data_IF_518345706335
#
_entry.id   IF_518345706335
#
_cell.length_a   1.000
_cell.length_b   1.000
_cell.length_c   1.000
_cell.angle_alpha   90.00
_cell.angle_beta   90.00
_cell.angle_gamma   90.00
#
_symmetry.space_group_name_H-M   'P 1'
#
loop_
_entity.id
_entity.type
_entity.pdbx_description
1 polymer ?
#
# COMPACT_ATOMS: atom_id res chain seq x y z
N UNK A 1 1.21 33.56 70.23
CA UNK A 1 1.94 34.06 69.39
C UNK A 1 2.44 33.23 68.19
N UNK A 2 1.80 33.39 67.33
CA UNK A 2 0.40 32.38 65.92
C UNK A 2 2.35 31.82 65.04
N UNK A 3 1.72 30.17 64.92
CA UNK A 3 2.22 29.72 63.99
C UNK A 3 1.70 30.11 62.55
N UNK A 4 2.65 30.23 61.95
CA UNK A 4 2.65 30.11 60.04
C UNK A 4 3.23 29.11 59.62
N UNK A 5 2.98 28.67 59.20
CA UNK A 5 3.35 27.37 57.93
C UNK A 5 2.63 27.31 56.90
N UNK A 6 2.80 28.00 55.62
CA UNK A 6 2.20 28.15 54.38
C UNK A 6 1.61 27.01 53.75
N UNK A 7 0.66 27.02 53.06
CA UNK A 7 0.61 26.29 52.27
C UNK A 7 1.06 26.18 50.90
N UNK A 8 2.14 25.77 50.21
CA UNK A 8 2.28 25.58 49.02
C UNK A 8 1.07 24.85 47.92
N UNK A 9 0.72 25.56 47.15
CA UNK A 9 0.13 25.41 46.10
C UNK A 9 0.36 24.74 45.23
N UNK A 10 0.17 23.13 44.52
CA UNK A 10 1.20 23.02 43.06
C UNK A 10 -0.02 23.89 42.47
N UNK A 11 0.79 24.30 41.33
CA UNK A 11 -0.04 24.91 40.09
C UNK A 11 0.62 23.98 38.88
N UNK A 12 -0.33 23.17 38.87
CA UNK A 12 -0.91 22.07 37.90
C UNK A 12 -0.47 23.20 36.28
N UNK A 13 0.41 22.67 35.53
CA UNK A 13 0.85 23.42 34.14
C UNK A 13 -0.08 22.42 33.87
N UNK A 14 -1.30 22.99 33.04
CA UNK A 14 -1.76 22.31 31.80
C UNK A 14 -1.21 23.10 30.81
N UNK A 15 -0.24 21.88 30.68
CA UNK A 15 0.31 21.95 28.83
C UNK A 15 -0.96 21.66 28.06
N UNK A 16 -1.22 22.72 27.12
CA UNK A 16 -1.97 22.56 25.74
C UNK A 16 -1.80 21.27 25.11
N UNK A 17 -2.19 19.92 25.31
CA UNK A 17 -2.06 18.74 24.34
C UNK A 17 -1.54 19.41 22.76
N UNK A 18 -0.47 19.36 21.91
CA UNK A 18 -0.61 19.92 20.96
C UNK A 18 -1.67 18.85 20.11
N UNK A 19 -2.76 18.90 19.51
CA UNK A 19 -2.96 18.22 18.64
C UNK A 19 -2.37 18.31 17.58
N UNK A 20 -1.12 17.21 17.65
CA UNK A 20 -0.24 17.02 16.18
C UNK A 20 -1.54 16.31 15.42
N UNK A 21 -1.91 17.71 14.27
CA UNK A 21 -3.01 17.05 13.41
C UNK A 21 -2.36 15.76 12.70
N UNK A 22 -3.09 14.82 12.56
CA UNK A 22 -3.07 13.51 11.97
C UNK A 22 -2.62 13.62 10.85
N UNK A 23 -1.39 13.38 10.70
CA UNK A 23 -0.28 12.97 9.41
C UNK A 23 -1.41 12.09 8.80
N UNK A 24 -1.64 12.49 7.76
CA UNK A 24 -2.88 11.62 6.58
C UNK A 24 -1.65 11.75 4.96
N UNK A 25 -1.55 10.80 4.16
CA UNK A 25 -1.09 10.52 3.35
C UNK A 25 -1.92 9.78 2.58
N UNK A 26 -2.52 10.55 0.96
CA UNK A 26 -3.03 9.77 0.11
C UNK A 26 -2.47 9.48 -1.21
N UNK A 27 -2.57 8.70 -1.74
CA UNK A 27 -2.26 8.05 -3.35
C UNK A 27 -3.26 7.39 -4.06
N UNK A 28 -2.97 6.48 -4.97
CA UNK A 28 -3.85 6.25 -6.06
C UNK A 28 -3.14 4.69 -6.42
N UNK A 29 -3.83 3.83 -6.51
CA UNK A 29 -3.16 2.70 -7.33
C UNK A 29 -3.77 2.46 -8.63
N UNK A 30 -2.63 2.33 -9.47
CA UNK A 30 -3.33 2.34 -11.18
C UNK A 30 -3.37 0.85 -11.65
N UNK A 31 -4.33 0.46 -12.57
CA UNK A 31 -4.42 -0.62 -13.17
C UNK A 31 -3.48 -1.25 -13.87
N UNK A 32 -3.21 -2.51 -14.09
CA UNK A 32 -2.26 -3.34 -14.82
C UNK A 32 -3.21 -3.25 -16.36
N UNK A 33 -2.56 -2.61 -17.34
CA UNK A 33 -3.20 -2.08 -19.04
C UNK A 33 -3.96 -3.05 -19.18
N UNK A 34 -2.85 -4.44 -18.90
CA UNK A 34 -3.14 -6.08 -20.05
C UNK A 34 -4.55 -6.80 -19.48
N UNK A 35 -4.68 -6.15 -18.31
CA UNK A 35 -5.99 -6.94 -17.23
C UNK A 35 -7.30 -6.10 -16.78
N UNK A 36 -7.06 -4.69 -17.69
CA UNK A 36 -7.67 -3.32 -17.23
C UNK A 36 -9.64 -3.74 -17.34
N UNK A 37 -9.73 -4.64 -18.49
CA UNK A 37 -11.15 -5.15 -18.87
C UNK A 37 -11.56 -6.27 -17.87
N UNK A 38 -10.71 -7.29 -17.29
CA UNK A 38 -11.09 -7.98 -16.28
C UNK A 38 -11.34 -7.13 -14.66
N UNK A 39 -10.63 -6.30 -14.50
CA UNK A 39 -10.25 -5.64 -13.95
C UNK A 39 -12.07 -4.73 -13.80
N UNK A 40 -12.14 -4.10 -14.31
CA UNK A 40 -13.22 -2.80 -14.74
C UNK A 40 -14.63 -3.45 -14.68
N UNK A 41 -15.57 -2.98 -13.71
CA UNK A 41 -17.15 -2.60 -13.76
C UNK A 41 -17.74 -2.41 -15.25
N UNK A 42 -17.14 -1.63 -16.03
CA UNK A 42 -17.60 -1.61 -17.29
C UNK A 42 -16.44 -0.89 -17.96
N UNK A 43 -16.10 -2.53 -18.52
CA UNK A 43 -14.98 -2.65 -19.61
C UNK A 43 -15.30 -1.63 -21.05
N UNK A 44 -14.43 -1.02 -21.18
CA UNK A 44 -14.23 0.06 -22.21
C UNK A 44 -14.69 1.20 -22.53
N UNK A 45 -15.54 1.75 -20.99
CA UNK A 45 -16.16 2.82 -21.00
C UNK A 45 -14.97 3.76 -19.65
N UNK A 46 -14.29 4.81 -20.28
CA UNK A 46 -13.28 5.78 -19.99
C UNK A 46 -14.06 6.56 -19.14
N UNK A 47 -15.07 6.79 -19.32
CA UNK A 47 -15.74 8.08 -17.94
C UNK A 47 -16.02 7.11 -16.48
N UNK A 48 -15.91 5.75 -16.85
CA UNK A 48 -16.51 5.06 -15.47
C UNK A 48 -15.06 4.16 -14.94
N UNK A 49 -14.00 4.22 -15.26
CA UNK A 49 -12.82 3.62 -14.80
C UNK A 49 -12.65 2.77 -13.32
N UNK A 50 -12.17 1.32 -13.72
CA UNK A 50 -11.58 0.99 -12.11
C UNK A 50 -10.81 2.01 -11.36
N UNK A 51 -11.05 1.86 -10.10
CA UNK A 51 -10.26 3.07 -9.00
C UNK A 51 -10.07 2.30 -7.68
N UNK A 52 -9.13 2.54 -7.38
CA UNK A 52 -8.34 2.22 -6.10
C UNK A 52 -7.72 3.23 -5.25
N UNK A 53 -7.96 3.81 -4.25
CA UNK A 53 -7.25 4.84 -3.07
C UNK A 53 -6.85 4.53 -2.24
N UNK A 54 -5.39 4.83 -1.84
CA UNK A 54 -5.10 4.48 -0.25
C UNK A 54 -5.38 5.67 0.23
N UNK A 55 -5.44 5.67 1.80
CA UNK A 55 -5.53 6.84 2.88
C UNK A 55 -4.33 5.78 3.61
N UNK A 56 -2.82 6.48 4.08
CA UNK A 56 -2.71 6.29 4.93
C UNK A 56 -2.39 7.31 6.13
N UNK A 57 -2.98 6.70 7.55
CA UNK A 57 -2.85 7.50 8.88
C UNK A 57 -1.66 7.18 9.75
N UNK A 58 -0.84 7.65 10.11
CA UNK A 58 0.11 8.24 10.57
C UNK A 58 -0.14 7.97 12.17
N UNK A 59 0.30 7.09 13.19
CA UNK A 59 -0.40 7.05 15.01
C UNK A 59 1.11 6.48 15.52
N UNK A 60 0.48 7.05 16.52
CA UNK A 60 1.93 6.81 17.76
C UNK A 60 2.95 5.45 17.37
N UNK A 61 2.36 4.37 17.34
CA UNK A 61 2.90 3.31 17.31
C UNK A 61 3.21 2.11 15.76
N UNK A 62 1.83 2.57 15.18
CA UNK A 62 1.48 2.22 13.94
C UNK A 62 0.77 2.92 13.01
N UNK A 63 0.68 2.62 11.64
CA UNK A 63 -0.22 3.54 10.69
C UNK A 63 -1.85 2.76 10.29
N UNK A 64 -2.62 3.47 10.09
CA UNK A 64 -3.91 2.62 9.36
C UNK A 64 -4.04 3.26 8.06
N UNK A 65 -4.04 1.86 7.44
CA UNK A 65 -4.26 1.72 5.80
C UNK A 65 -5.25 1.71 5.80
N UNK A 66 -6.42 2.53 4.78
CA UNK A 66 -7.60 2.14 4.32
C UNK A 66 -7.57 2.32 2.65
N UNK A 67 -7.90 1.13 2.40
CA UNK A 67 -8.23 0.70 0.65
C UNK A 67 -9.43 1.20 0.21
N UNK A 68 -9.82 1.84 -0.38
CA UNK A 68 -10.91 2.32 -0.88
C UNK A 68 -10.70 1.41 -2.93
N UNK A 69 -11.82 0.88 -3.27
CA UNK A 69 -12.33 0.29 -4.18
C UNK A 69 -13.87 0.83 -4.91
N UNK A 70 -13.23 1.66 -6.52
CA UNK A 70 -15.23 1.54 -6.53
C UNK A 70 -14.78 0.99 -7.96
N UNK A 71 -15.90 0.96 -9.00
CA UNK A 71 -16.15 0.51 -10.15
C UNK A 71 -15.09 -1.02 -10.76
N UNK A 72 -15.08 -1.83 -9.61
CA UNK A 72 -14.67 -2.78 -9.99
C UNK A 72 -15.64 -3.76 -9.95
N UNK A 73 -15.25 -4.91 -11.04
CA UNK A 73 -16.15 -5.83 -11.61
C UNK A 73 -16.83 -7.03 -10.45
N UNK A 74 -17.80 -6.69 -9.95
CA UNK A 74 -18.57 -7.25 -8.56
C UNK A 74 -18.24 -8.84 -8.77
N UNK A 75 -17.80 -9.38 -7.06
CA UNK A 75 -17.27 -10.76 -7.41
C UNK A 75 -16.02 -11.20 -6.67
N UNK A 76 -15.18 -9.98 -7.30
CA UNK A 76 -13.69 -10.14 -7.72
C UNK A 76 -13.24 -10.71 -5.95
N UNK A 77 -12.34 -11.32 -5.88
CA UNK A 77 -11.42 -10.99 -4.80
C UNK A 77 -10.00 -11.00 -4.89
N UNK A 78 -9.33 -10.51 -4.49
CA UNK A 78 -7.72 -9.91 -4.51
C UNK A 78 -7.13 -10.20 -3.20
N UNK A 79 -5.77 -10.09 -3.19
CA UNK A 79 -5.22 -10.28 -2.16
C UNK A 79 -3.85 -8.74 -1.90
N UNK A 80 -4.14 -7.99 -1.28
CA UNK A 80 -3.51 -6.98 -0.97
C UNK A 80 -1.68 -7.25 -0.21
N UNK A 81 -1.02 -6.81 -1.40
CA UNK A 81 1.16 -6.96 -0.34
C UNK A 81 1.12 -5.36 -0.91
N UNK A 82 2.25 -5.32 0.17
CA UNK A 82 3.39 -4.29 0.34
C UNK A 82 4.53 -4.95 -0.71
N UNK A 83 5.17 -4.14 -2.12
CA UNK A 83 6.28 -4.82 -2.38
C UNK A 83 7.53 -3.77 -3.08
N UNK A 84 8.58 -3.58 -3.18
CA UNK A 84 9.57 -3.75 -3.43
C UNK A 84 9.41 -2.54 -4.84
N UNK A 85 9.15 -2.98 -5.48
CA UNK A 85 9.01 -2.69 -6.98
C UNK A 85 7.72 -2.36 -7.84
N UNK A 86 7.58 -1.56 -8.15
CA UNK A 86 6.61 -1.77 -9.29
C UNK A 86 7.28 -1.78 -10.87
N UNK A 87 5.75 -2.47 -11.47
CA UNK A 87 6.05 -2.53 -13.03
C UNK A 87 6.16 -1.48 -13.81
N UNK A 88 5.61 -0.30 -13.24
CA UNK A 88 5.04 0.96 -13.93
C UNK A 88 6.09 2.13 -13.47
N UNK A 89 6.47 3.10 -14.28
CA UNK A 89 7.13 4.35 -14.26
C UNK A 89 6.35 5.01 -13.62
N UNK A 90 7.29 6.20 -12.60
CA UNK A 90 6.06 7.50 -12.56
C UNK A 90 5.33 7.70 -13.43
N UNK A 91 5.15 8.27 -14.49
CA UNK A 91 4.44 8.75 -15.26
C UNK A 91 3.70 7.59 -16.05
N UNK A 92 3.59 6.12 -15.55
CA UNK A 92 2.84 4.95 -15.97
C UNK A 92 2.96 4.37 -17.16
N UNK A 93 3.87 4.51 -17.74
CA UNK A 93 4.39 3.54 -18.66
C UNK A 93 4.74 2.49 -18.21
N UNK A 94 4.99 1.08 -18.91
CA UNK A 94 5.74 0.32 -18.32
C UNK A 94 7.25 0.24 -18.30
N UNK A 95 7.88 0.12 -16.96
CA UNK A 95 9.16 0.06 -16.03
C UNK A 95 9.87 -1.27 -17.41
N UNK A 96 10.67 -0.56 -18.76
CA UNK A 96 11.32 -1.93 -19.37
C UNK A 96 12.38 -2.64 -18.83
N UNK A 97 12.72 -2.40 -17.13
CA UNK A 97 13.84 -2.57 -16.67
C UNK A 97 13.37 -3.51 -15.69
N UNK A 98 11.82 -3.64 -15.20
CA UNK A 98 11.40 -3.70 -14.09
C UNK A 98 11.78 -5.64 -14.51
N UNK A 99 12.13 -6.57 -13.16
CA UNK A 99 12.48 -7.50 -13.49
C UNK A 99 11.55 -8.31 -12.06
N UNK A 100 11.21 -8.01 -11.63
CA UNK A 100 10.47 -8.41 -10.23
C UNK A 100 9.85 -7.84 -9.43
N UNK A 101 8.85 -7.78 -8.70
CA UNK A 101 8.09 -7.16 -7.30
C UNK A 101 9.40 -6.94 -6.47
N UNK A 102 10.44 -7.70 -6.09
CA UNK A 102 11.16 -7.78 -4.90
C UNK A 102 10.22 -8.69 -3.64
N UNK A 103 11.16 -8.28 -2.45
CA UNK A 103 10.15 -8.46 -1.13
C UNK A 103 8.91 -8.08 -1.70
N UNK A 104 8.07 -8.99 -1.02
CA UNK A 104 6.74 -8.90 -1.01
C UNK A 104 6.13 -9.28 0.23
N UNK A 105 5.08 -8.64 0.79
CA UNK A 105 4.76 -8.73 2.55
C UNK A 105 3.20 -8.94 2.39
N UNK A 106 2.29 -10.30 2.97
CA UNK A 106 0.89 -10.07 2.20
C UNK A 106 0.42 -9.28 4.11
N UNK A 107 -0.81 -8.72 3.25
CA UNK A 107 -1.01 -7.72 4.49
C UNK A 107 -2.73 -7.96 4.64
N UNK A 108 -3.74 -8.54 3.44
CA UNK A 108 -5.26 -8.66 3.76
C UNK A 108 -5.94 -9.06 2.07
N UNK A 109 -7.11 -9.96 2.60
CA UNK A 109 -7.55 -10.23 1.56
C UNK A 109 -8.27 -9.06 1.29
N UNK A 110 -8.78 -8.60 -0.21
CA UNK A 110 -9.78 -7.75 -0.62
C UNK A 110 -10.86 -8.30 -1.33
N UNK A 111 -12.47 -7.52 -0.49
CA UNK A 111 -13.49 -8.82 -1.78
C UNK A 111 -14.36 -7.73 -1.49
N UNK A 112 -14.71 -7.62 -3.04
CA UNK A 112 -14.87 -6.63 -3.72
C UNK A 112 -16.85 -6.88 -3.61
N UNK A 113 -17.67 -5.75 -3.31
CA UNK A 113 -19.55 -5.88 -3.02
C UNK A 113 -20.17 -6.13 -4.56
N UNK A 114 -21.03 -6.37 -4.42
CA UNK A 114 -22.38 -6.89 -5.39
C UNK A 114 -22.29 -5.29 -6.36
N UNK A 115 -21.99 -4.08 -6.01
CA UNK A 115 -21.93 -2.58 -6.01
C UNK A 115 -20.31 -2.57 -6.84
N UNK A 116 -19.69 -3.19 -6.59
CA UNK A 116 -18.28 -2.95 -7.59
C UNK A 116 -17.33 -2.42 -6.60
N UNK A 117 -17.48 -2.30 -5.33
CA UNK A 117 -16.59 -1.63 -4.04
C UNK A 117 -16.33 -2.32 -2.95
N UNK A 118 -14.98 -2.03 -2.49
CA UNK A 118 -14.45 -2.68 -1.32
C UNK A 118 -13.61 -1.80 -0.53
N UNK A 119 -13.43 -2.50 0.93
CA UNK A 119 -13.01 -1.09 1.76
C UNK A 119 -12.24 -2.19 2.80
N UNK A 120 -10.96 -1.92 2.60
CA UNK A 120 -10.11 -2.49 3.64
C UNK A 120 -9.61 -1.46 4.95
N UNK A 121 -9.29 -2.04 5.83
CA UNK A 121 -8.67 -0.87 7.11
C UNK A 121 -7.50 -1.93 7.92
N UNK A 122 -6.39 -1.61 7.69
CA UNK A 122 -5.30 -2.33 8.20
C UNK A 122 -4.63 -1.31 9.42
N UNK A 123 -4.03 -1.85 10.18
CA UNK A 123 -3.66 -1.39 11.52
C UNK A 123 -2.28 -1.94 11.62
N UNK A 124 -1.10 -1.59 10.88
CA UNK A 124 0.53 -1.92 10.98
C UNK A 124 1.21 -0.78 10.79
N UNK A 125 2.69 -1.68 10.59
CA UNK A 125 3.22 -0.51 10.39
C UNK A 125 3.89 0.04 8.63
N UNK A 126 3.49 0.74 8.35
CA UNK A 126 3.74 1.29 6.58
C UNK A 126 4.76 1.91 6.49
N UNK A 127 4.73 3.81 7.08
CA UNK A 127 5.23 4.98 6.30
C UNK A 127 6.31 4.78 6.81
N UNK A 128 7.79 5.27 6.02
CA UNK A 128 8.83 4.88 5.85
C UNK A 128 9.66 4.03 7.20
N UNK A 129 9.02 2.51 8.04
CA UNK A 129 9.52 2.17 7.92
C UNK A 129 8.88 0.66 8.03
N UNK A 130 7.89 0.26 6.95
CA UNK A 130 7.70 -1.01 6.40
C UNK A 130 9.19 -1.55 5.96
N UNK A 131 9.25 -2.42 6.51
CA UNK A 131 10.72 -3.77 5.61
C UNK A 131 10.56 -5.26 6.31
N UNK A 132 11.20 -5.66 6.00
CA UNK A 132 11.90 -7.06 6.08
C UNK A 132 12.62 -7.69 6.01
N UNK A 133 13.15 -8.90 6.79
CA UNK A 133 14.54 -9.65 6.52
C UNK A 133 14.70 -11.08 6.62
N UNK A 134 15.39 -11.64 6.22
CA UNK A 134 15.69 -12.80 6.66
C UNK A 134 17.01 -13.60 6.23
N UNK A 135 18.03 -13.85 7.60
CA UNK A 135 19.12 -14.05 7.53
C UNK A 135 19.43 -15.46 7.23
N UNK A 136 19.14 -16.10 7.21
CA UNK A 136 18.66 -17.91 6.65
C UNK A 136 18.99 -17.33 4.84
N UNK A 137 18.54 -16.98 4.29
CA UNK A 137 18.90 -16.60 3.00
C UNK A 137 19.43 -15.48 2.64
N UNK A 138 20.17 -14.86 3.54
CA UNK A 138 20.70 -13.49 3.57
C UNK A 138 20.23 -12.36 2.57
N UNK A 139 19.06 -11.95 3.11
CA UNK A 139 17.94 -11.02 2.63
C UNK A 139 18.12 -10.20 4.34
N UNK A 140 19.06 -9.14 3.50
CA UNK A 140 19.01 -7.93 4.81
C UNK A 140 18.04 -7.20 4.58
N UNK A 141 17.71 -6.24 5.81
CA UNK A 141 16.62 -5.28 5.78
C UNK A 141 16.26 -4.20 4.73
N UNK A 142 14.99 -5.34 3.78
CA UNK A 142 14.23 -4.64 2.58
C UNK A 142 13.44 -3.92 2.92
N UNK A 143 12.97 -2.48 2.77
CA UNK A 143 11.77 -2.05 2.35
C UNK A 143 11.02 -2.69 1.03
N UNK A 144 9.23 -2.36 1.45
CA UNK A 144 8.42 -2.62 0.90
C UNK A 144 7.42 -1.51 0.88
N UNK A 145 7.69 -0.15 -0.54
CA UNK A 145 7.15 0.99 -0.34
C UNK A 145 6.15 0.91 -1.46
N UNK A 146 5.55 0.44 -2.20
CA UNK A 146 4.46 -0.13 -2.86
C UNK A 146 3.18 -0.62 -2.48
N UNK A 147 2.12 -0.30 -3.13
CA UNK A 147 1.24 -1.33 -2.30
C UNK A 147 0.66 -1.50 -3.56
N UNK A 148 -0.09 -3.21 -3.86
CA UNK A 148 -0.61 -3.31 -4.78
C UNK A 148 -1.55 -4.78 -4.38
N UNK A 149 -2.25 -5.11 -5.39
CA UNK A 149 -3.61 -6.33 -4.53
C UNK A 149 -2.99 -6.92 -6.31
N UNK A 150 -3.15 -8.26 -5.98
CA UNK A 150 -3.60 -9.43 -6.96
C UNK A 150 -4.71 -10.17 -7.18
N UNK A 151 -5.10 -10.78 -8.66
CA UNK A 151 -5.87 -11.55 -8.14
C UNK A 151 -5.98 -12.84 -7.82
N UNK A 152 -7.19 -12.91 -6.58
CA UNK A 152 -7.06 -13.97 -5.67
C UNK A 152 -7.47 -15.63 -6.63
N UNK A 153 -7.96 -15.46 -7.89
CA UNK A 153 -8.31 -16.26 -8.50
C UNK A 153 -7.93 -16.33 -9.94
N UNK A 154 -6.86 -17.07 -10.36
CA UNK A 154 -5.70 -16.86 -11.37
C UNK A 154 -7.13 -16.95 -13.01
N UNK A 155 -8.11 -17.60 -12.90
CA UNK A 155 -9.41 -17.76 -13.71
C UNK A 155 -9.81 -16.44 -13.96
N UNK A 156 -10.09 -15.52 -13.45
CA UNK A 156 -10.54 -14.37 -13.20
C UNK A 156 -10.20 -13.48 -14.13
N UNK A 157 -8.70 -13.38 -14.42
CA UNK A 157 -8.03 -12.87 -15.40
C UNK A 157 -7.89 -13.65 -16.45
N UNK A 158 -8.42 -14.85 -16.93
CA UNK A 158 -8.36 -15.54 -17.97
C UNK A 158 -8.80 -14.95 -19.81
N UNK A 159 -10.21 -14.15 -19.38
CA UNK A 159 -10.85 -13.92 -20.24
C UNK A 159 -9.74 -12.63 -20.64
N UNK A 160 -8.96 -11.82 -20.40
CA UNK A 160 -7.60 -11.04 -20.33
C UNK A 160 -6.48 -11.74 -20.93
N UNK A 161 -6.75 -12.94 -21.24
CA UNK A 161 -4.76 -13.45 -21.16
C UNK A 161 -4.14 -14.32 -20.54
N UNK A 162 -4.81 -14.24 -19.42
CA UNK A 162 -3.73 -14.87 -18.34
C UNK A 162 -3.70 -16.52 -18.55
N UNK A 163 -2.12 -17.16 -18.61
CA UNK A 163 -2.54 -18.80 -18.35
C UNK A 163 -2.37 -18.63 -16.80
N UNK A 164 -3.25 -19.49 -16.43
CA UNK A 164 -3.88 -20.08 -15.51
C UNK A 164 -2.38 -21.23 -14.77
N UNK A 165 -1.99 -21.38 -15.55
CA UNK A 165 -0.72 -22.29 -15.52
C UNK A 165 0.55 -21.67 -14.88
N UNK A 166 0.69 -20.62 -15.22
CA UNK A 166 1.35 -18.94 -14.92
C UNK A 166 1.44 -18.56 -13.20
N UNK A 167 0.05 -19.10 -12.53
CA UNK A 167 -0.51 -18.60 -11.36
C UNK A 167 0.86 -18.35 -10.38
N UNK A 168 0.75 -17.12 -9.71
CA UNK A 168 1.44 -16.44 -8.95
C UNK A 168 1.39 -16.73 -7.41
N UNK A 169 2.91 -16.42 -6.82
CA UNK A 169 2.72 -17.01 -4.90
C UNK A 169 1.67 -15.34 -4.53
N UNK A 170 1.30 -14.67 -4.97
CA UNK A 170 0.55 -13.56 -4.32
C UNK A 170 -0.83 -13.98 -3.67
N UNK A 171 -1.00 -15.03 -3.01
CA UNK A 171 -2.11 -14.92 -2.28
C UNK A 171 -1.68 -16.39 -1.22
N UNK A 172 -3.15 -16.82 -0.25
CA UNK A 172 -2.22 -17.30 0.88
C UNK A 172 -2.15 -18.94 0.50
N UNK A 173 -2.29 -19.58 -0.33
CA UNK A 173 -2.40 -20.80 -1.36
C UNK A 173 -1.18 -20.68 -2.35
N UNK A 174 -0.56 -19.07 -2.77
CA UNK A 174 0.23 -19.36 -3.57
C UNK A 174 0.35 -19.95 -4.66
N UNK A 175 -1.16 -19.59 -5.44
CA UNK A 175 -2.08 -19.63 -6.20
C UNK A 175 -3.25 -18.65 -6.59
N UNK A 176 -2.24 -17.26 -6.65
CA UNK A 176 -2.76 -16.36 -7.31
C UNK A 176 -2.78 -15.61 -8.79
N UNK A 177 -3.80 -15.40 -9.38
CA UNK A 177 -3.92 -14.41 -10.81
C UNK A 177 -2.47 -13.66 -10.90
N UNK A 178 -2.79 -12.47 -11.90
CA UNK A 178 -1.66 -11.25 -11.87
C UNK A 178 -2.16 -10.29 -11.23
N UNK A 179 -1.04 -9.43 -11.34
CA UNK A 179 -1.05 -8.07 -10.79
C UNK A 179 -1.90 -7.20 -10.65
N UNK A 180 -3.23 -6.66 -10.37
CA UNK A 180 -4.86 -6.61 -10.94
C UNK A 180 -3.94 -4.68 -10.88
N UNK A 181 -3.99 -3.93 -10.03
CA UNK A 181 -3.74 -2.96 -9.33
C UNK A 181 -2.28 -2.29 -8.90
N UNK A 182 -1.41 -1.50 -9.13
CA UNK A 182 -0.16 -1.20 -8.12
C UNK A 182 -0.10 0.56 -7.93
N UNK A 183 0.65 0.88 -7.02
CA UNK A 183 1.23 2.42 -6.74
C UNK A 183 2.11 2.82 -7.35
N UNK A 184 2.46 3.43 -8.01
CA UNK A 184 3.79 4.18 -9.17
C UNK A 184 4.55 4.49 -8.31
N UNK A 185 5.82 4.62 -8.45
CA UNK A 185 7.09 5.41 -8.13
C UNK A 185 7.05 7.31 -7.99
N UNK A 186 7.77 7.95 -7.20
CA UNK A 186 7.67 8.85 -7.10
C UNK A 186 9.19 9.42 -8.24
N UNK A 187 8.49 10.21 -9.16
CA UNK A 187 9.25 10.62 -10.70
C UNK A 187 10.97 10.99 -9.84
N UNK A 188 11.39 11.33 -8.85
CA UNK A 188 12.62 12.05 -8.60
C UNK A 188 13.39 11.06 -8.18
N UNK A 189 12.61 9.55 -6.69
CA UNK A 189 13.54 9.06 -5.68
C UNK A 189 13.54 7.69 -6.41
N UNK A 190 12.17 7.47 -7.57
CA UNK A 190 12.10 5.75 -7.73
C UNK A 190 11.41 5.59 -6.53
N UNK A 191 11.28 5.84 -5.32
CA UNK A 191 10.64 4.97 -4.26
C UNK A 191 9.02 5.08 -4.00
N UNK A 192 8.78 4.20 -4.04
CA UNK A 192 7.11 3.77 -3.62
C UNK A 192 6.60 4.79 -2.84
N UNK A 193 4.76 5.03 -2.72
CA UNK A 193 4.59 6.30 -1.71
C UNK A 193 4.57 6.13 -0.40
N UNK A 194 5.04 4.93 0.08
CA UNK A 194 4.57 4.91 1.61
C UNK A 194 6.01 5.32 2.16
N UNK A 195 6.92 6.34 1.34
CA UNK A 195 8.44 6.67 2.07
C UNK A 195 7.98 8.04 1.70
N UNK A 196 8.12 8.36 2.98
CA UNK A 196 7.65 10.05 3.10
C UNK A 196 8.66 10.96 3.68
N UNK A 197 9.75 10.01 3.84
CA UNK A 197 10.89 11.28 3.96
C UNK A 197 12.34 10.04 3.18
N UNK A 198 12.26 10.62 2.36
CA UNK A 198 13.48 9.88 1.39
C UNK A 198 14.58 10.82 1.58
N UNK A 199 15.74 9.86 1.70
CA UNK A 199 17.23 10.14 1.18
C UNK A 199 17.87 9.80 0.38
N UNK A 200 18.17 11.09 -0.70
CA UNK A 200 19.02 11.45 -1.71
C UNK A 200 19.98 11.48 -1.75
N UNK A 201 20.76 11.37 -0.23
CA UNK A 201 22.00 11.13 -0.44
C UNK A 201 22.77 9.96 -0.23
N UNK A 202 21.76 8.68 -0.78
CA UNK A 202 22.19 7.83 -0.43
C UNK A 202 21.86 7.14 -2.55
N UNK A 203 22.91 5.50 -2.95
CA UNK A 203 22.14 5.89 -4.49
C UNK A 203 22.03 4.06 -4.29
N UNK A 204 20.85 3.24 -4.70
CA UNK A 204 19.66 4.00 -5.21
C UNK A 204 19.46 5.22 -3.38
N UNK A 205 18.39 5.48 -3.98
CA UNK A 205 17.67 6.45 -2.87
C UNK A 205 17.03 5.42 -1.79
N UNK A 206 17.09 5.66 -0.15
CA UNK A 206 16.35 4.67 0.88
C UNK A 206 15.55 5.92 1.15
N UNK A 207 14.88 5.61 2.46
CA UNK A 207 13.84 6.23 3.29
C UNK A 207 14.62 6.65 4.74
N UNK A 208 14.68 7.18 5.33
CA UNK A 208 14.28 7.76 6.42
C UNK A 208 13.38 7.22 7.59
N UNK A 209 13.34 6.79 7.94
CA UNK A 209 12.34 5.79 9.32
C UNK A 209 11.62 7.67 9.86
#
# INVERSE_FOLDING_TARGET
MALAVGLSGAVLGLHPAVAHGQEVFFFDLFPNPAFLNCIARFPGDPTRPPQASVIVQKGPQNDTLILSLRSIKPGLAFDLFTVRNSPQLANGSPDPTFTNFGLAWYQSDVQVDAKGRALVVLNTILLNQIFGFDPAVGLTPTNTFHVGFWFNDPNDAVACGFNVNNATPFNGEHHAGPLAMISRPDATTGLGPLCRNPNTSTVPPSCNP
#
